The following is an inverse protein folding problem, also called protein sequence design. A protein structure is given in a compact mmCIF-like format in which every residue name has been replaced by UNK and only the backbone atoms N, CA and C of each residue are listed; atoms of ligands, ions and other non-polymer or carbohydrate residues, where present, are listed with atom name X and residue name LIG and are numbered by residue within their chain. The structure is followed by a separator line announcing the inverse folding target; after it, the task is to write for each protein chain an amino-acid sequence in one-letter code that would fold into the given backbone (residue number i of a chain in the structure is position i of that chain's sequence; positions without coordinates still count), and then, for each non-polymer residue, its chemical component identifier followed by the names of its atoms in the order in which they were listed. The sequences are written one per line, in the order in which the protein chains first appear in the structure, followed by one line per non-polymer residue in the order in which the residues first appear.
data_IF_531518876142
#
_entry.id   IF_531518876142
#
_cell.length_a   1.000
_cell.length_b   1.000
_cell.length_c   1.000
_cell.angle_alpha   90.00
_cell.angle_beta   90.00
_cell.angle_gamma   90.00
#
_symmetry.space_group_name_H-M   'P 1'
#
loop_
_entity.id
_entity.type
_entity.pdbx_description
1 polymer ?
#
# COMPACT_ATOMS: atom_id res chain seq x y z
N UNK A 1 14.02 8.16 -15.39
CA UNK A 1 13.08 8.77 -14.27
C UNK A 1 12.58 7.87 -13.23
N UNK A 2 12.55 8.73 -12.12
CA UNK A 2 12.12 7.61 -10.68
C UNK A 2 11.22 8.30 -10.10
N UNK A 3 10.80 6.56 -10.02
CA UNK A 3 9.32 6.31 -9.40
C UNK A 3 9.27 6.58 -7.86
N UNK A 4 8.54 7.09 -7.44
CA UNK A 4 8.29 7.21 -5.25
C UNK A 4 6.98 6.38 -5.51
N UNK A 5 7.25 5.52 -4.23
CA UNK A 5 6.79 4.24 -4.21
C UNK A 5 6.71 4.24 -2.18
N UNK A 6 4.97 4.22 -2.17
CA UNK A 6 5.16 4.70 -0.43
C UNK A 6 4.03 3.09 0.03
N UNK A 7 4.16 2.58 0.90
CA UNK A 7 3.78 1.62 1.52
C UNK A 7 3.20 1.28 2.82
N UNK A 8 2.43 0.75 3.46
CA UNK A 8 1.64 1.22 4.42
C UNK A 8 1.99 -0.38 5.49
N UNK A 9 2.66 -0.33 7.08
CA UNK A 9 2.21 -1.04 7.94
C UNK A 9 0.74 -0.40 8.73
N UNK A 10 0.03 -1.65 8.37
CA UNK A 10 -1.64 -1.60 8.88
C UNK A 10 -1.42 -3.20 10.22
N UNK A 11 -1.62 -2.95 10.90
CA UNK A 11 -1.31 -3.32 12.30
C UNK A 11 -3.18 -4.14 13.21
N UNK A 12 -3.11 -5.04 12.62
CA UNK A 12 -4.61 -5.01 13.89
C UNK A 12 -4.57 -5.37 14.89
N UNK A 13 -6.03 -6.01 15.25
CA UNK A 13 -5.87 -6.03 17.33
C UNK A 13 -4.42 -6.83 17.61
N UNK A 14 -4.12 -8.05 17.17
CA UNK A 14 -3.51 -8.98 17.77
C UNK A 14 -1.75 -8.87 17.40
N UNK A 15 -2.11 -7.10 16.60
CA UNK A 15 -0.80 -6.90 16.14
C UNK A 15 0.17 -7.53 14.97
N UNK A 16 -0.78 -8.38 14.49
CA UNK A 16 -0.44 -9.05 13.16
C UNK A 16 -0.71 -8.33 12.14
N UNK A 17 -0.01 -7.37 11.22
CA UNK A 17 0.32 -7.00 9.89
C UNK A 17 -0.07 -7.14 8.60
N UNK A 18 -0.60 -6.76 8.30
CA UNK A 18 -1.62 -7.22 6.25
C UNK A 18 -0.71 -7.16 5.20
N UNK A 19 -0.72 -8.08 5.17
CA UNK A 19 0.08 -8.49 4.20
C UNK A 19 -0.59 -9.05 2.56
N UNK A 20 -0.43 -8.43 1.27
CA UNK A 20 -0.99 -8.66 0.26
C UNK A 20 -0.11 -9.64 -0.68
N UNK A 21 -0.96 -10.19 -1.01
CA UNK A 21 -0.49 -11.75 -2.18
C UNK A 21 -0.20 -11.47 -3.17
N UNK A 22 1.02 -10.95 -4.48
CA UNK A 22 0.90 -10.78 -5.77
C UNK A 22 0.66 -12.05 -6.28
N UNK A 23 -0.04 -12.08 -7.52
CA UNK A 23 -0.82 -13.08 -8.23
C UNK A 23 0.30 -13.52 -9.18
N UNK A 24 0.47 -14.74 -9.45
CA UNK A 24 1.11 -15.33 -10.43
C UNK A 24 1.41 -14.68 -11.53
N UNK A 25 0.71 -13.81 -12.07
CA UNK A 25 1.07 -12.96 -13.12
C UNK A 25 1.13 -11.77 -13.47
N UNK A 26 1.32 -11.33 -11.64
CA UNK A 26 1.78 -9.82 -11.54
C UNK A 26 3.05 -9.28 -12.00
N UNK A 27 3.42 -8.48 -13.01
CA UNK A 27 5.02 -8.28 -13.58
C UNK A 27 5.97 -8.22 -13.08
N UNK A 28 5.39 -7.56 -11.35
CA UNK A 28 7.00 -7.38 -10.92
C UNK A 28 6.84 -8.51 -9.50
N UNK A 29 7.92 -9.21 -9.65
CA UNK A 29 7.90 -10.11 -8.26
C UNK A 29 6.58 -10.72 -8.26
N UNK A 30 5.94 -11.79 -9.57
CA UNK A 30 4.61 -12.67 -8.60
C UNK A 30 5.04 -13.72 -7.55
N UNK A 31 3.84 -14.08 -7.18
CA UNK A 31 3.34 -15.15 -5.90
C UNK A 31 4.23 -14.36 -4.91
N UNK A 32 4.49 -13.09 -4.88
CA UNK A 32 5.55 -12.48 -3.27
C UNK A 32 4.57 -11.71 -2.54
N UNK A 33 4.61 -11.74 -1.27
CA UNK A 33 3.51 -10.92 -0.08
C UNK A 33 4.15 -9.95 -0.33
N UNK A 34 3.27 -8.59 -0.49
CA UNK A 34 4.07 -7.27 -0.25
C UNK A 34 3.15 -6.63 0.88
N UNK A 35 3.65 -5.55 1.08
CA UNK A 35 2.77 -4.41 1.67
C UNK A 35 2.00 -3.72 1.08
N UNK A 36 0.65 -3.18 1.87
CA UNK A 36 -0.53 -2.05 0.79
C UNK A 36 0.46 -0.87 0.53
N UNK A 37 -0.09 -0.58 -0.55
CA UNK A 37 0.52 0.95 -1.30
C UNK A 37 1.17 0.63 -2.57
N UNK A 38 1.70 1.80 -2.97
CA UNK A 38 1.74 1.53 -4.80
C UNK A 38 2.35 3.28 -4.77
N UNK A 39 2.46 3.52 -6.35
CA UNK A 39 3.54 4.78 -6.71
C UNK A 39 2.68 6.27 -6.05
N UNK A 40 2.88 6.71 -5.70
CA UNK A 40 2.89 8.33 -5.66
C UNK A 40 2.72 9.01 -7.05
N UNK A 41 1.50 9.51 -7.10
CA UNK A 41 1.31 10.39 -8.17
C UNK A 41 1.56 11.39 -8.74
N UNK A 42 1.78 12.28 -9.14
CA UNK A 42 2.30 13.83 -9.54
C UNK A 42 1.46 14.55 -8.49
N UNK A 43 1.71 15.38 -7.64
CA UNK A 43 1.13 16.15 -6.98
C UNK A 43 0.60 15.47 -5.40
N UNK A 44 0.26 14.19 -5.50
CA UNK A 44 0.04 13.14 -4.47
C UNK A 44 1.65 13.74 -2.98
N UNK A 45 0.53 13.18 -1.93
CA UNK A 45 1.92 12.87 -0.96
C UNK A 45 1.77 11.49 -0.80
N UNK A 46 2.76 11.45 -0.11
CA UNK A 46 3.03 9.97 -0.17
C UNK A 46 2.15 9.52 0.86
N UNK A 47 1.72 10.07 2.14
CA UNK A 47 0.47 9.59 2.87
C UNK A 47 -1.12 9.73 2.06
N UNK A 48 -1.08 10.27 1.11
CA UNK A 48 -2.52 10.85 0.15
C UNK A 48 -2.20 9.65 -0.86
N UNK A 49 -0.91 8.99 -1.35
CA UNK A 49 -0.97 7.88 -1.95
C UNK A 49 -1.06 6.88 -1.53
N UNK A 50 -0.58 6.40 -0.34
CA UNK A 50 -0.89 5.08 0.22
C UNK A 50 -2.10 4.91 0.63
N UNK A 51 -3.00 6.11 1.30
CA UNK A 51 -4.59 6.01 1.85
C UNK A 51 -4.98 5.19 0.75
N UNK A 52 -4.60 6.31 -0.51
CA UNK A 52 -6.08 5.56 -2.01
C UNK A 52 -5.56 4.46 -2.49
N UNK A 53 -4.11 4.01 -2.46
CA UNK A 53 -3.58 2.80 -2.71
C UNK A 53 -4.50 1.23 -1.95
N UNK A 54 -4.35 1.70 -0.26
CA UNK A 54 -4.82 0.79 1.01
C UNK A 54 -5.99 0.63 0.28
N UNK A 55 -6.94 1.30 0.01
CA UNK A 55 -8.78 1.86 -0.21
C UNK A 55 -8.89 0.83 -1.22
N UNK A 56 -7.79 0.99 -2.87
CA UNK A 56 -7.98 0.57 -3.82
C UNK A 56 -7.74 -1.26 -3.83
N UNK A 57 -6.76 -1.55 -3.01
CA UNK A 57 -6.53 -2.97 -2.78
C UNK A 57 -7.07 -3.32 -2.13
N UNK A 58 -7.17 -3.21 -0.93
CA UNK A 58 -8.00 -3.63 0.47
C UNK A 58 -9.84 -3.28 0.78
N UNK A 59 -9.72 -2.23 0.27
CA UNK A 59 -11.13 -1.65 0.47
C UNK A 59 -11.27 -0.97 2.16
N UNK A 60 -9.89 -1.23 2.56
CA UNK A 60 -10.02 -0.92 4.01
C UNK A 60 -10.07 1.45 3.74
N UNK A 61 -10.98 2.14 4.27
CA UNK A 61 -10.81 3.54 4.36
C UNK A 61 -9.86 4.14 5.79
N UNK A 62 -8.67 4.69 5.09
CA UNK A 62 -7.74 5.32 5.80
C UNK A 62 -7.84 6.90 5.49
N UNK A 63 -7.07 7.86 6.33
CA UNK A 63 -6.88 9.09 6.02
C UNK A 63 -5.40 9.28 6.23
N UNK A 64 -4.90 10.01 5.67
CA UNK A 64 -3.45 10.74 5.41
C UNK A 64 -2.86 10.60 6.56
N UNK A 65 -4.32 11.86 7.35
CA UNK A 65 -3.27 11.72 8.73
C UNK A 65 -3.54 11.09 9.86
N UNK A 66 -3.87 9.47 9.58
CA UNK A 66 -3.70 8.71 10.42
C UNK A 66 -2.11 7.80 9.88
N UNK A 67 -1.70 7.72 9.05
CA UNK A 67 -0.25 7.99 8.74
C UNK A 67 1.06 8.90 9.44
N UNK A 68 1.89 8.01 9.94
CA UNK A 68 3.06 8.56 10.54
C UNK A 68 4.18 7.93 9.98
#
# INVERSE_FOLDING_TARGET
MVKTVSKALIKNRNGKYLLLYRGDTHPNFPGHLDLPGGEVESEETSETATAREVQEETGICIYPNDLK
#
